data_IF_462253700223
#
_entry.id   IF_462253700223
#
_cell.length_a   1.000
_cell.length_b   1.000
_cell.length_c   1.000
_cell.angle_alpha   90.00
_cell.angle_beta   90.00
_cell.angle_gamma   90.00
#
_symmetry.space_group_name_H-M   'P 1'
#
loop_
_entity.id
_entity.type
_entity.pdbx_description
1 polymer ?
#
# COMPACT_ATOMS: atom_id res chain seq x y z
N UNK A 1 0.44 -11.15 -5.10
CA UNK A 1 1.41 -11.81 -6.64
C UNK A 1 2.19 -11.69 -7.16
N UNK A 2 2.87 -12.32 -7.52
CA UNK A 2 3.85 -13.25 -7.45
C UNK A 2 4.66 -12.09 -9.22
N UNK A 3 3.44 -11.78 -10.21
CA UNK A 3 3.39 -11.36 -11.41
C UNK A 3 1.85 -9.80 -11.44
N UNK A 4 2.56 -9.28 -10.88
CA UNK A 4 1.37 -7.87 -11.27
C UNK A 4 1.95 -7.16 -12.09
N UNK A 5 1.38 -7.02 -13.34
CA UNK A 5 1.45 -6.16 -14.05
C UNK A 5 0.35 -5.36 -15.10
N UNK A 6 -0.11 -4.40 -15.29
CA UNK A 6 -0.74 -3.71 -15.72
C UNK A 6 -0.28 -2.55 -16.76
N UNK A 7 -1.48 -1.80 -17.74
CA UNK A 7 -1.08 -0.91 -18.21
C UNK A 7 -2.18 0.15 -18.16
N UNK A 8 -3.06 -0.02 -17.36
CA UNK A 8 -4.27 1.02 -16.97
C UNK A 8 -4.90 0.24 -15.46
N UNK A 9 -4.16 0.31 -14.71
CA UNK A 9 -4.70 0.03 -13.07
C UNK A 9 -5.68 1.48 -12.53
N UNK A 10 -6.41 0.77 -11.76
CA UNK A 10 -7.22 2.05 -11.53
C UNK A 10 -6.20 2.33 -10.45
N UNK A 11 -6.41 3.78 -9.72
CA UNK A 11 -5.64 4.02 -8.56
C UNK A 11 -5.79 3.48 -7.07
N UNK A 12 -6.46 2.76 -6.93
CA UNK A 12 -7.08 1.54 -5.57
C UNK A 12 -5.96 0.69 -5.93
N UNK A 13 -5.47 0.05 -7.47
CA UNK A 13 -4.71 -1.02 -7.44
C UNK A 13 -3.46 -0.81 -7.87
N UNK A 14 -3.22 0.53 -7.88
CA UNK A 14 -1.83 0.94 -8.35
C UNK A 14 -1.41 1.77 -6.50
N UNK A 15 -2.16 1.99 -6.16
CA UNK A 15 -1.56 2.50 -4.38
C UNK A 15 -1.66 1.22 -3.53
N UNK A 16 -2.56 0.25 -3.45
CA UNK A 16 -2.08 -1.19 -3.26
C UNK A 16 -0.60 -1.74 -3.58
N UNK A 17 -0.59 -1.96 -5.09
CA UNK A 17 0.59 -2.28 -5.55
C UNK A 17 1.95 -1.49 -4.91
N UNK A 18 1.95 0.02 -4.95
CA UNK A 18 2.76 0.77 -4.20
C UNK A 18 3.27 0.47 -2.97
N UNK A 19 2.37 0.02 -2.02
CA UNK A 19 2.48 -0.65 -0.57
C UNK A 19 3.28 -1.78 -0.89
N UNK A 20 2.92 -2.74 -1.53
CA UNK A 20 3.49 -4.22 -1.61
C UNK A 20 5.26 -3.68 -2.05
N UNK A 21 4.93 -3.13 -2.80
CA UNK A 21 6.67 -2.42 -3.18
C UNK A 21 7.46 -1.70 -2.47
N UNK A 22 6.62 -1.01 -1.86
CA UNK A 22 7.41 -0.22 -0.19
C UNK A 22 8.13 -1.73 0.72
N UNK A 23 7.20 -2.70 0.91
CA UNK A 23 7.39 -3.60 1.71
C UNK A 23 8.89 -4.03 1.02
N UNK A 24 8.57 -4.61 0.06
CA UNK A 24 9.85 -4.74 -0.88
C UNK A 24 11.04 -4.26 -0.59
N UNK A 25 11.09 -2.91 -0.80
CA UNK A 25 11.92 -2.21 -0.52
C UNK A 25 12.60 -2.20 0.91
N UNK A 26 12.25 -2.48 1.76
CA UNK A 26 11.81 -2.97 3.08
C UNK A 26 11.59 -1.43 4.46
N UNK A 27 10.53 -1.08 3.70
CA UNK A 27 10.18 0.53 4.51
C UNK A 27 9.55 -0.52 5.33
N UNK A 28 9.69 0.28 7.18
CA UNK A 28 9.43 0.10 7.96
C UNK A 28 7.89 1.16 8.61
N UNK A 29 7.62 2.41 7.43
CA UNK A 29 6.68 3.27 8.49
C UNK A 29 6.01 3.86 6.93
N UNK A 30 4.90 3.74 6.89
CA UNK A 30 3.94 4.33 5.44
C UNK A 30 3.53 5.49 6.54
N UNK A 31 3.35 6.54 5.44
CA UNK A 31 2.61 8.04 5.69
C UNK A 31 1.51 7.95 5.02
N UNK A 32 0.80 8.09 5.17
CA UNK A 32 -1.18 7.82 4.41
C UNK A 32 -1.68 8.69 4.59
N UNK A 33 -1.98 9.72 3.82
CA UNK A 33 -2.99 10.68 3.64
C UNK A 33 -4.55 9.77 3.31
N UNK A 34 -6.04 10.42 3.39
CA UNK A 34 -7.32 9.42 3.75
C UNK A 34 -7.59 10.69 2.23
N UNK A 35 -7.77 11.87 2.07
CA UNK A 35 -8.19 12.57 1.34
C UNK A 35 -7.56 12.42 -0.04
N UNK A 36 -5.86 12.24 -0.10
CA UNK A 36 -5.59 11.78 -1.52
C UNK A 36 -5.26 10.28 -2.10
N UNK A 37 -6.18 9.73 -1.30
CA UNK A 37 -5.98 8.08 -1.09
C UNK A 37 -7.12 7.83 -1.94
N UNK A 38 -7.13 6.48 -2.49
CA UNK A 38 -7.89 6.08 -3.73
C UNK A 38 -9.24 5.30 -2.23
N UNK A 39 -10.36 5.75 -2.28
CA UNK A 39 -11.16 5.23 -1.57
C UNK A 39 -11.44 3.81 -1.04
N UNK A 40 -11.09 3.11 -2.27
CA UNK A 40 -11.62 1.79 -2.09
C UNK A 40 -10.11 0.60 -1.61
N UNK A 41 -9.07 1.55 -1.52
CA UNK A 41 -8.13 1.20 -1.33
C UNK A 41 -8.16 1.52 0.01
N UNK A 42 -8.36 2.85 1.06
CA UNK A 42 -7.83 2.89 2.00
C UNK A 42 -9.12 2.21 3.43
N UNK A 43 -10.73 1.83 2.70
CA UNK A 43 -11.99 1.20 3.11
C UNK A 43 -12.53 0.94 2.56
N UNK A 44 -13.42 -0.25 2.77
CA UNK A 44 -14.37 -0.38 2.39
C UNK A 44 -16.11 -0.87 3.00
N UNK A 45 -16.96 0.14 2.56
CA UNK A 45 -18.01 0.05 3.85
C UNK A 45 -18.87 -2.00 3.76
N UNK A 46 -19.45 -1.96 4.71
CA UNK A 46 -19.73 -3.12 5.24
C UNK A 46 -20.89 -3.57 3.98
N UNK A 47 -21.72 -2.64 3.58
CA UNK A 47 -22.89 -2.74 2.66
C UNK A 47 -22.05 -3.15 1.03
N UNK A 48 -21.21 -2.67 0.68
CA UNK A 48 -20.64 -3.11 -0.56
C UNK A 48 -20.04 -4.62 -0.22
N UNK A 49 -19.04 -5.06 0.75
CA UNK A 49 -18.95 -6.19 0.79
C UNK A 49 -19.74 -7.50 0.96
N UNK A 50 -20.91 -7.04 1.30
CA UNK A 50 -21.83 -7.95 1.34
C UNK A 50 -22.63 -7.71 -0.65
N UNK A 51 -22.76 -7.00 -1.36
CA UNK A 51 -22.89 -6.53 -2.68
C UNK A 51 -22.00 -7.26 -3.30
N UNK A 52 -20.42 -7.55 -3.00
CA UNK A 52 -19.25 -7.35 -4.35
C UNK A 52 -18.14 -8.73 -3.41
N UNK A 53 -18.59 -9.70 -3.52
CA UNK A 53 -17.82 -10.40 -3.15
C UNK A 53 -16.03 -10.12 -2.65
N UNK A 54 -15.27 -10.83 -1.28
CA UNK A 54 -14.37 -10.42 -1.29
C UNK A 54 -13.27 -11.13 -2.37
N UNK A 55 -13.78 -12.29 -2.90
CA UNK A 55 -12.85 -12.69 -3.72
C UNK A 55 -13.07 -12.37 -5.42
N UNK A 56 -13.73 -11.65 -5.54
CA UNK A 56 -14.24 -11.11 -6.72
C UNK A 56 -13.46 -9.48 -6.64
N UNK A 57 -12.72 -9.16 -5.51
CA UNK A 57 -12.25 -7.85 -5.18
C UNK A 57 -10.74 -7.98 -5.35
N UNK A 58 -10.21 -7.11 -6.50
CA UNK A 58 -8.64 -7.22 -6.77
C UNK A 58 -7.38 -7.10 -6.17
N UNK A 59 -8.05 -6.08 -5.03
CA UNK A 59 -7.61 -5.37 -3.52
C UNK A 59 -8.33 -5.70 -2.45
N UNK A 60 -6.98 -5.68 -1.29
CA UNK A 60 -7.81 -5.80 0.10
C UNK A 60 -7.18 -4.46 0.64
N UNK A 61 -8.51 -4.15 1.44
CA UNK A 61 -8.49 -2.42 1.62
C UNK A 61 -7.41 -2.23 2.75
N UNK A 62 -6.54 -0.97 2.70
CA UNK A 62 -5.54 -0.85 3.91
C UNK A 62 -5.92 -1.13 5.60
N UNK A 63 -7.40 -0.32 5.56
CA UNK A 63 -7.88 -0.99 6.82
C UNK A 63 -7.64 -2.44 7.17
N UNK A 64 -8.18 -3.55 6.39
CA UNK A 64 -8.21 -4.57 7.19
C UNK A 64 -6.43 -5.07 6.59
N UNK A 65 -5.54 -4.49 6.57
CA UNK A 65 -3.96 -4.98 6.73
C UNK A 65 -3.27 -4.09 7.62
N UNK A 66 -3.35 -3.05 7.82
CA UNK A 66 -2.63 -2.49 8.74
C UNK A 66 -2.35 -2.65 10.54
N UNK A 67 -3.12 -3.72 10.62
CA UNK A 67 -2.96 -4.21 11.92
C UNK A 67 -2.01 -5.42 11.90
N UNK A 68 -2.49 -6.32 10.56
CA UNK A 68 -1.54 -7.66 10.62
C UNK A 68 -0.23 -7.06 9.94
N UNK A 69 0.14 -5.72 9.23
CA UNK A 69 1.42 -5.21 9.04
C UNK A 69 2.48 -4.76 10.44
N UNK A 70 1.86 -4.19 11.11
CA UNK A 70 1.91 -3.86 12.73
C UNK A 70 2.75 -5.02 13.15
N UNK A 71 1.66 -6.12 13.40
CA UNK A 71 1.89 -7.46 14.15
C UNK A 71 2.90 -8.52 13.86
N UNK A 72 3.01 -8.44 12.40
CA UNK A 72 3.66 -9.70 11.78
C UNK A 72 5.19 -9.02 11.08
N UNK A 73 4.99 -7.56 10.37
CA UNK A 73 6.06 -7.13 9.31
C UNK A 73 6.98 -5.85 10.40
N UNK A 74 6.42 -5.47 11.61
CA UNK A 74 6.86 -4.69 12.08
C UNK A 74 7.11 -2.93 11.66
N UNK A 75 5.81 -3.08 10.85
CA UNK A 75 5.14 -2.09 9.78
C UNK A 75 4.46 -1.21 10.29
N UNK A 76 4.98 0.24 10.79
CA UNK A 76 4.03 0.74 11.47
C UNK A 76 3.27 2.17 10.17
N UNK A 77 2.25 2.68 10.45
CA UNK A 77 1.68 3.39 9.92
C UNK A 77 1.05 5.07 10.61
N UNK A 78 1.28 6.20 10.16
CA UNK A 78 1.00 7.43 10.55
C UNK A 78 -0.04 7.40 9.10
N UNK A 79 -1.13 8.05 9.86
CA UNK A 79 -2.62 8.31 8.71
C UNK A 79 -3.00 9.53 9.55
N UNK A 80 -2.99 10.52 8.34
CA UNK A 80 -4.34 11.88 8.47
C UNK A 80 -5.26 10.81 7.84
N UNK A 81 -6.47 11.68 8.63
CA UNK A 81 -7.38 11.14 8.27
C UNK A 81 -8.95 12.15 8.86
N UNK A 82 -9.66 12.30 7.67
CA UNK A 82 -10.24 13.35 7.59
C UNK A 82 -11.73 12.82 7.59
N UNK A 83 -12.29 11.62 7.49
CA UNK A 83 -13.57 11.64 6.78
C UNK A 83 -14.06 10.33 7.37
N UNK A 84 -13.23 9.61 7.47
CA UNK A 84 -13.60 7.81 8.06
C UNK A 84 -12.75 7.64 9.24
N UNK A 85 -13.41 7.52 9.86
CA UNK A 85 -13.99 7.27 11.95
C UNK A 85 -13.39 5.66 11.80
N UNK A 86 -13.57 4.65 11.04
CA UNK A 86 -13.04 3.80 10.56
C UNK A 86 -11.58 3.12 11.00
N UNK A 87 -10.97 3.77 10.98
CA UNK A 87 -9.79 3.54 11.54
C UNK A 87 -9.26 3.85 12.78
N UNK A 88 -9.69 4.63 13.65
CA UNK A 88 -9.58 4.42 14.90
C UNK A 88 -9.93 3.11 15.62
N UNK A 89 -10.83 2.39 15.38
CA UNK A 89 -10.53 1.36 15.73
C UNK A 89 -9.11 0.05 15.58
N UNK A 90 -8.55 0.59 14.59
CA UNK A 90 -7.51 0.12 15.01
C UNK A 90 -6.18 0.75 15.36
N UNK A 91 -6.31 2.27 15.31
CA UNK A 91 -5.17 2.75 16.33
C UNK A 91 -5.15 2.87 17.03
N UNK A 92 -3.64 2.38 17.48
CA UNK A 92 -2.90 2.66 18.85
C UNK A 92 -2.99 4.20 19.72
N UNK A 93 -2.74 5.28 18.82
CA UNK A 93 -2.46 6.26 19.21
C UNK A 93 -3.20 7.37 18.35
N UNK A 94 -4.57 8.21 18.96
CA UNK A 94 -5.21 9.49 18.03
C UNK A 94 -5.01 10.79 18.68
N UNK A 95 -4.47 11.63 17.79
CA UNK A 95 -4.22 12.87 17.70
C UNK A 95 -4.89 13.85 17.02
N UNK A 96 -6.05 14.86 17.35
CA UNK A 96 -6.52 15.70 16.94
C UNK A 96 -5.83 16.99 16.58
N UNK A 97 -5.96 17.19 15.32
CA UNK A 97 -5.44 18.86 15.23
C UNK A 97 -6.68 19.99 15.54
N UNK A 98 -6.87 20.40 16.95
CA UNK A 98 -7.20 21.35 17.71
C UNK A 98 -6.56 22.79 17.13
N UNK A 99 -7.27 23.55 16.36
CA UNK A 99 -6.48 25.28 16.08
C UNK A 99 -5.31 24.89 15.84
N UNK A 100 -4.81 24.43 14.92
CA UNK A 100 -3.61 23.76 14.48
C UNK A 100 -2.35 23.13 15.95
N UNK A 101 -3.26 23.34 16.96
CA UNK A 101 -2.58 22.44 17.99
C UNK A 101 -2.79 21.45 18.32
N UNK A 102 -1.52 20.06 18.21
CA UNK A 102 -1.94 18.53 18.76
C UNK A 102 -2.66 17.92 19.81
N UNK A 103 -3.37 17.11 20.08
CA UNK A 103 -4.38 16.92 21.11
C UNK A 103 -4.53 15.60 20.93
N UNK A 104 -3.78 14.87 22.34
CA UNK A 104 -4.20 13.43 22.11
C UNK A 104 -5.45 13.13 23.14
N UNK A 105 -6.14 12.06 22.00
CA UNK A 105 -7.90 11.80 22.30
C UNK A 105 -7.83 10.33 22.33
N UNK A 106 -6.91 9.68 22.18
CA UNK A 106 -6.69 8.07 22.12
C UNK A 106 -7.73 7.58 23.00
N UNK A 107 -7.76 7.86 24.46
CA UNK A 107 -8.64 7.13 24.88
C UNK A 107 -9.82 7.81 24.50
N UNK A 108 -11.00 8.88 24.66
CA UNK A 108 -12.07 8.77 23.92
C UNK A 108 -12.07 8.22 22.80
N UNK A 109 -10.84 8.12 21.77
CA UNK A 109 -11.84 7.17 20.54
C UNK A 109 -11.85 5.74 20.82
N UNK A 110 -10.62 5.19 22.06
CA UNK A 110 -11.13 4.19 22.21
C UNK A 110 -12.55 3.70 22.77
N UNK A 111 -13.23 4.79 23.91
CA UNK A 111 -14.40 4.49 24.31
C UNK A 111 -15.36 4.53 23.37
N UNK A 112 -15.23 5.76 22.53
CA UNK A 112 -16.43 5.68 21.54
C UNK A 112 -16.59 4.94 20.33
N UNK A 113 -15.26 4.44 19.96
CA UNK A 113 -15.36 2.82 19.43
C UNK A 113 -16.08 1.66 19.79
N UNK A 114 -15.74 1.35 21.45
CA UNK A 114 -16.61 0.51 21.86
C UNK A 114 -18.14 0.38 22.15
N UNK A 115 -18.70 1.63 22.11
CA UNK A 115 -20.08 2.19 21.80
C UNK A 115 -20.32 2.33 20.41
N UNK A 116 -19.68 2.00 19.85
CA UNK A 116 -20.11 2.34 17.82
C UNK A 116 -18.86 1.18 17.38
N UNK A 117 -19.29 -0.25 17.51
CA UNK A 117 -18.29 -0.90 16.97
C UNK A 117 -18.75 -1.00 15.66
N UNK A 118 -17.53 -1.35 14.40
CA UNK A 118 -17.61 -1.87 12.95
C UNK A 118 -17.74 -3.30 12.80
N UNK A 119 -18.36 -3.84 11.73
CA UNK A 119 -17.92 -5.19 11.61
C UNK A 119 -16.43 -5.38 11.27
N UNK A 120 -16.11 -6.65 11.97
CA UNK A 120 -14.68 -6.67 11.34
C UNK A 120 -13.89 -7.28 10.15
N UNK A 121 -13.43 -6.79 9.09
CA UNK A 121 -13.20 -7.33 7.71
C UNK A 121 -12.45 -8.39 7.96
N UNK A 122 -12.65 -9.55 7.85
CA UNK A 122 -12.06 -10.67 7.62
C UNK A 122 -11.40 -10.91 6.22
N UNK A 123 -10.25 -10.15 6.10
CA UNK A 123 -9.23 -10.64 5.72
C UNK A 123 -8.43 -11.66 4.99
N UNK A 124 -8.08 -12.46 4.13
CA UNK A 124 -7.26 -13.33 3.91
C UNK A 124 -5.98 -12.86 4.24
N UNK A 125 -5.12 -13.86 4.94
CA UNK A 125 -3.64 -13.65 5.32
C UNK A 125 -2.94 -12.61 4.22
N UNK A 126 -1.85 -12.23 4.65
CA UNK A 126 -1.05 -11.40 3.91
C UNK A 126 0.37 -12.54 3.64
N UNK A 127 0.01 -12.52 2.25
CA UNK A 127 1.02 -13.28 1.65
C UNK A 127 2.36 -12.44 1.32
N UNK A 128 3.55 -12.66 2.00
CA UNK A 128 4.56 -12.00 1.70
C UNK A 128 5.05 -11.92 0.63
N UNK A 129 5.66 -10.76 0.23
CA UNK A 129 5.96 -10.35 -1.27
C UNK A 129 7.35 -11.18 -0.66
N UNK A 130 7.99 -11.26 -2.60
CA UNK A 130 9.35 -11.75 -2.85
C UNK A 130 10.12 -10.94 -2.66
N UNK A 131 10.78 -10.64 -1.16
CA UNK A 131 11.96 -10.19 -1.35
C UNK A 131 13.02 -10.67 -2.35
N UNK A 132 13.95 -9.83 -2.48
CA UNK A 132 15.32 -9.77 -3.16
C UNK A 132 14.95 -9.69 -4.45
N UNK A 133 14.25 -9.61 -5.36
CA UNK A 133 14.05 -9.77 -6.63
C UNK A 133 15.28 -9.14 -7.57
N UNK A 134 16.17 -10.46 -8.43
CA UNK A 134 17.04 -10.15 -9.05
C UNK A 134 16.52 -10.03 -10.91
N UNK A 135 16.96 -8.85 -11.34
CA UNK A 135 16.91 -9.04 -12.63
C UNK A 135 18.14 -9.78 -13.56
N UNK A 136 17.23 -11.18 -14.25
CA UNK A 136 17.78 -11.50 -14.95
C UNK A 136 18.49 -11.13 -15.91
N UNK A 137 19.73 -11.52 -16.05
CA UNK A 137 20.77 -11.40 -17.00
C UNK A 137 20.54 -12.00 -18.23
N UNK A 138 20.67 -11.60 -19.67
CA UNK A 138 20.90 -12.74 -20.62
C UNK A 138 22.50 -13.78 -20.78
N UNK A 139 22.44 -14.35 -21.52
CA UNK A 139 23.74 -14.97 -21.77
C UNK A 139 25.04 -14.03 -22.39
N UNK A 140 24.50 -12.78 -22.54
CA UNK A 140 25.74 -12.03 -22.83
C UNK A 140 25.87 -11.31 -21.27
N UNK A 141 25.32 -11.62 -20.39
CA UNK A 141 25.10 -10.44 -19.21
C UNK A 141 24.32 -9.05 -19.12
N UNK A 142 24.33 -8.88 -20.55
CA UNK A 142 23.48 -7.80 -20.30
C UNK A 142 21.94 -8.08 -19.74
N UNK A 143 21.43 -7.24 -18.69
CA UNK A 143 19.71 -7.32 -18.24
C UNK A 143 18.68 -8.01 -19.48
N UNK A 144 17.75 -8.56 -19.13
CA UNK A 144 16.97 -8.67 -19.92
C UNK A 144 15.80 -8.07 -20.33
N UNK A 145 15.87 -7.04 -21.44
CA UNK A 145 15.04 -6.48 -21.66
C UNK A 145 13.39 -7.03 -21.78
N UNK A 146 12.73 -7.22 -20.69
CA UNK A 146 11.26 -6.57 -21.32
C UNK A 146 10.78 -5.51 -21.66
N UNK A 147 9.78 -5.32 -22.75
CA UNK A 147 9.43 -3.97 -23.76
C UNK A 147 9.08 -3.30 -22.79
N UNK A 148 8.94 -1.76 -23.15
CA UNK A 148 8.12 -1.20 -22.30
C UNK A 148 6.64 -1.08 -21.65
N UNK A 149 6.10 -1.79 -22.92
CA UNK A 149 4.71 -2.43 -22.44
C UNK A 149 4.67 -3.33 -21.25
N UNK A 150 5.84 -3.56 -20.85
CA UNK A 150 6.35 -4.53 -20.37
C UNK A 150 7.58 -4.41 -18.53
N UNK A 151 7.58 -3.09 -19.03
CA UNK A 151 8.76 -2.66 -18.21
C UNK A 151 10.40 -2.56 -18.86
N UNK A 152 10.67 -1.89 -20.16
CA UNK A 152 11.98 -1.89 -20.49
C UNK A 152 12.87 -1.52 -19.63
N UNK A 153 14.30 -2.49 -19.53
CA UNK A 153 15.21 -1.51 -19.09
C UNK A 153 15.93 -1.52 -19.64
N UNK A 154 16.09 0.08 -20.34
CA UNK A 154 17.31 -0.08 -21.41
C UNK A 154 19.13 0.53 -21.12
N UNK A 155 20.29 -0.26 -21.41
CA UNK A 155 21.28 -0.11 -21.22
C UNK A 155 21.50 0.77 -21.75
N UNK A 156 22.20 2.27 -20.80
CA UNK A 156 22.67 3.37 -21.60
C UNK A 156 24.51 3.50 -20.91
N UNK A 157 24.62 2.42 -21.55
CA UNK A 157 26.19 2.67 -21.33
C UNK A 157 26.74 2.09 -19.40
N UNK A 158 27.44 2.98 -19.37
CA UNK A 158 28.11 2.42 -18.02
C UNK A 158 26.99 2.82 -16.87
N UNK A 159 25.74 3.71 -17.08
CA UNK A 159 24.72 3.59 -16.43
C UNK A 159 23.68 2.98 -16.58
N UNK A 160 22.90 2.15 -15.87
CA UNK A 160 21.46 1.71 -15.59
C UNK A 160 20.63 2.41 -15.45
N UNK A 161 19.54 2.91 -17.26
CA UNK A 161 18.10 3.97 -16.73
C UNK A 161 16.95 2.39 -16.88
N UNK A 162 16.53 2.64 -15.46
CA UNK A 162 14.90 2.04 -15.63
C UNK A 162 13.74 3.20 -16.31
N UNK A 163 13.38 2.66 -17.28
CA UNK A 163 11.65 3.20 -17.53
C UNK A 163 10.87 2.68 -17.27
N UNK A 164 10.39 2.92 -15.89
CA UNK A 164 8.65 2.57 -15.38
C UNK A 164 7.89 3.20 -15.63
N UNK A 165 6.84 2.72 -16.45
CA UNK A 165 5.70 3.38 -17.03
C UNK A 165 5.73 4.94 -17.47
N UNK A 166 6.13 5.54 -18.61
CA UNK A 166 6.56 6.70 -18.74
C UNK A 166 7.39 7.60 -18.07
N UNK A 167 8.02 7.39 -17.22
CA UNK A 167 9.17 7.97 -16.05
C UNK A 167 10.19 8.14 -16.57
N UNK A 168 10.61 8.64 -17.38
CA UNK A 168 12.18 8.57 -17.84
C UNK A 168 13.23 9.02 -16.83
N UNK A 169 13.97 8.29 -16.28
CA UNK A 169 15.21 8.59 -15.76
C UNK A 169 15.36 8.01 -13.87
N UNK A 170 15.17 6.91 -13.82
CA UNK A 170 16.10 6.54 -12.54
C UNK A 170 17.33 5.52 -12.66
N UNK A 171 18.39 6.75 -12.59
CA UNK A 171 19.60 6.06 -12.35
C UNK A 171 19.81 5.01 -11.23
N UNK A 172 19.72 4.03 -11.57
CA UNK A 172 20.78 3.27 -10.31
C UNK A 172 22.16 3.48 -10.71
N UNK A 173 22.58 3.96 -9.78
CA UNK A 173 24.12 3.97 -9.21
C UNK A 173 24.95 2.89 -9.67
N UNK A 174 25.87 3.11 -9.14
CA UNK A 174 26.77 2.03 -9.64
C UNK A 174 26.79 0.89 -8.94
#
# INVERSE_FOLDING_TARGET
>A
THDFSTKDASGSTSQAAGIVEGIEAGSQLFLLDEDTSATNFMVRDAFMQKVVSPDQEPITPFLARARELYEKMDISTILVAGSSGAFFHIADTVIQMDQYEPVDITQKAKDLCREFPIAEDVAKPFENPVFHRIMEKDKNGAVKRRDYRTGAIKDAGDHLKVKILGVDGFALGK
#
